data_IF_872792851303
#
_entry.id   IF_872792851303
#
_cell.length_a   1.000
_cell.length_b   1.000
_cell.length_c   1.000
_cell.angle_alpha   90.00
_cell.angle_beta   90.00
_cell.angle_gamma   90.00
#
_symmetry.space_group_name_H-M   'P 1'
#
loop_
_entity.id
_entity.type
_entity.pdbx_description
1 polymer ?
#
# COMPACT_ATOMS: atom_id res chain seq x y z
N UNK A 1 32.43 -49.12 0.90
CA UNK A 1 33.12 -47.38 1.26
C UNK A 1 32.59 -46.35 0.21
N UNK A 2 31.57 -45.63 0.42
CA UNK A 2 31.26 -44.81 -0.41
C UNK A 2 31.76 -43.55 -0.76
N UNK A 3 32.16 -42.95 -1.94
CA UNK A 3 33.07 -41.61 -1.45
C UNK A 3 31.93 -40.44 -1.30
N UNK A 4 32.56 -39.90 0.06
CA UNK A 4 32.13 -38.81 0.47
C UNK A 4 31.74 -37.68 -0.42
N UNK A 5 30.52 -37.55 -0.87
CA UNK A 5 30.25 -36.13 -2.15
C UNK A 5 30.83 -34.64 -0.90
N UNK A 6 31.94 -34.24 -1.55
CA UNK A 6 32.12 -33.19 -0.86
C UNK A 6 30.97 -32.01 -1.42
N UNK A 7 30.70 -31.66 0.18
CA UNK A 7 30.04 -30.18 -0.28
C UNK A 7 30.36 -29.10 -0.28
N UNK A 8 29.83 -28.68 -1.63
CA UNK A 8 29.92 -27.61 -2.26
C UNK A 8 29.38 -26.58 -1.68
N UNK A 9 30.40 -25.93 -0.91
CA UNK A 9 30.18 -24.68 -0.26
C UNK A 9 29.75 -23.66 -1.12
N UNK A 10 28.48 -23.25 -1.30
CA UNK A 10 27.73 -22.68 -2.07
C UNK A 10 27.69 -20.91 -1.08
N UNK A 11 29.24 -20.94 -1.54
CA UNK A 11 29.23 -19.49 -0.83
C UNK A 11 28.67 -18.04 -1.03
N UNK A 12 27.45 -18.48 -0.01
CA UNK A 12 26.53 -17.38 -0.82
C UNK A 12 26.88 -15.73 -0.10
N UNK A 13 27.31 -14.83 -1.70
CA UNK A 13 28.00 -13.76 -0.99
C UNK A 13 26.61 -13.05 -0.85
N UNK A 14 26.10 -12.72 -0.16
CA UNK A 14 24.91 -11.91 0.06
C UNK A 14 25.86 -10.24 -0.08
N UNK A 15 26.06 -9.92 -1.61
CA UNK A 15 26.41 -8.61 -1.88
C UNK A 15 25.17 -7.13 -1.89
N UNK A 16 24.28 -7.74 -2.28
CA UNK A 16 22.91 -6.43 -1.61
C UNK A 16 22.56 -6.45 -0.11
N UNK A 17 23.02 -5.14 -0.33
CA UNK A 17 22.28 -4.58 0.88
C UNK A 17 20.56 -3.54 0.36
N UNK A 18 19.94 -4.44 1.55
CA UNK A 18 18.49 -3.65 1.13
C UNK A 18 18.26 -2.97 2.32
N UNK A 19 17.69 -1.59 1.61
CA UNK A 19 17.00 -0.50 2.11
C UNK A 19 15.49 -0.56 2.62
N UNK A 20 14.97 -0.67 3.75
CA UNK A 20 13.74 -0.77 3.82
C UNK A 20 12.68 0.62 4.17
N UNK A 21 11.75 0.92 3.22
CA UNK A 21 11.39 2.09 3.97
C UNK A 21 10.13 1.95 4.46
N UNK A 22 9.42 3.00 5.57
CA UNK A 22 7.65 3.15 5.69
C UNK A 22 7.43 4.32 4.81
N UNK A 23 6.51 4.48 4.42
CA UNK A 23 6.14 5.68 3.16
C UNK A 23 5.27 6.68 3.67
N UNK A 24 3.98 7.08 4.29
CA UNK A 24 3.38 7.97 5.13
C UNK A 24 4.35 8.29 5.99
N UNK A 25 4.45 9.83 6.05
CA UNK A 25 5.27 10.81 7.06
C UNK A 25 6.44 9.99 6.94
N UNK A 26 7.05 9.11 6.29
CA UNK A 26 8.62 8.70 5.79
C UNK A 26 9.24 9.65 4.42
N UNK A 27 8.24 9.32 3.31
CA UNK A 27 8.80 9.34 1.69
C UNK A 27 7.90 11.11 1.83
N UNK A 28 6.40 10.77 1.94
CA UNK A 28 5.96 11.39 1.56
C UNK A 28 5.75 12.24 3.37
N UNK A 29 5.61 14.05 3.64
CA UNK A 29 4.85 14.58 4.31
C UNK A 29 3.53 14.08 5.06
N UNK A 30 2.38 13.59 3.82
CA UNK A 30 1.17 13.81 4.29
C UNK A 30 1.05 11.86 4.77
N UNK A 31 -0.49 12.00 4.47
CA UNK A 31 -1.14 10.62 4.71
C UNK A 31 -1.44 10.65 2.89
N UNK A 32 -1.30 9.40 2.24
CA UNK A 32 -1.75 9.07 0.95
C UNK A 32 -2.87 9.00 0.89
N UNK A 33 -3.98 9.18 1.94
CA UNK A 33 -5.25 9.08 1.47
C UNK A 33 -5.71 10.50 1.26
N UNK A 34 -4.92 11.52 1.35
CA UNK A 34 -5.43 12.59 1.43
C UNK A 34 -5.99 13.15 -0.17
N UNK A 35 -5.12 12.75 -1.17
CA UNK A 35 -5.84 12.70 -2.47
C UNK A 35 -6.96 11.74 -2.61
N UNK A 36 -7.03 11.02 -1.81
CA UNK A 36 -7.81 9.80 -2.20
C UNK A 36 -9.41 10.49 -1.61
N UNK A 37 -9.60 10.88 0.04
CA UNK A 37 -10.32 11.68 0.31
C UNK A 37 -11.15 13.06 -0.10
N UNK A 38 -10.11 14.06 -0.83
CA UNK A 38 -10.41 14.89 -1.71
C UNK A 38 -10.96 14.82 -3.08
N UNK A 39 -10.60 13.33 -3.91
CA UNK A 39 -11.63 13.06 -5.08
C UNK A 39 -12.67 12.56 -5.20
N UNK A 40 -13.18 12.01 -3.46
CA UNK A 40 -14.57 11.90 -3.02
C UNK A 40 -15.26 12.99 -2.09
N UNK A 41 -14.33 14.48 -2.14
CA UNK A 41 -15.04 15.28 -1.58
C UNK A 41 -15.64 14.91 -0.04
N UNK A 42 -14.69 13.86 0.98
CA UNK A 42 -14.62 13.59 1.90
C UNK A 42 -13.63 14.36 2.87
N UNK A 43 -14.46 14.96 4.29
CA UNK A 43 -13.28 15.81 4.78
C UNK A 43 -12.77 15.31 5.63
N UNK A 44 -11.34 15.28 5.31
CA UNK A 44 -9.98 14.75 6.10
C UNK A 44 -10.05 14.81 7.55
N UNK A 45 -10.42 15.82 8.20
CA UNK A 45 -10.48 16.07 9.56
C UNK A 45 -11.43 15.32 10.32
N UNK A 46 -12.60 15.22 9.75
CA UNK A 46 -13.92 14.30 10.16
C UNK A 46 -13.50 12.78 9.70
N UNK A 47 -12.99 12.25 8.73
CA UNK A 47 -12.86 11.04 8.52
C UNK A 47 -11.31 10.64 9.43
N UNK A 48 -10.73 11.13 9.60
CA UNK A 48 -9.63 10.88 10.75
C UNK A 48 -10.31 11.03 12.01
N UNK A 49 -10.95 11.60 12.86
CA UNK A 49 -11.86 11.57 14.16
C UNK A 49 -12.52 10.21 13.91
N UNK A 50 -13.09 9.95 12.79
CA UNK A 50 -13.93 8.39 12.89
C UNK A 50 -13.10 7.31 13.03
N UNK A 51 -12.15 7.69 12.39
CA UNK A 51 -10.84 6.50 12.26
C UNK A 51 -10.42 5.91 13.77
N UNK A 52 -9.99 7.29 14.34
CA UNK A 52 -9.40 7.84 15.93
C UNK A 52 -10.03 6.77 17.13
N UNK A 53 -11.49 7.17 16.90
CA UNK A 53 -12.23 6.71 17.56
C UNK A 53 -12.79 5.37 17.42
N UNK A 54 -12.55 4.62 16.39
CA UNK A 54 -13.21 3.23 16.11
C UNK A 54 -12.60 2.24 17.00
N UNK A 55 -10.92 2.34 17.36
CA UNK A 55 -10.51 1.58 18.74
C UNK A 55 -11.17 1.32 19.64
N UNK A 56 -11.31 2.62 20.07
CA UNK A 56 -11.89 2.55 21.80
C UNK A 56 -13.36 1.86 21.42
N UNK A 57 -14.30 1.99 20.30
CA UNK A 57 -15.54 1.78 20.22
C UNK A 57 -15.15 0.19 19.75
N UNK A 58 -14.57 -0.32 19.13
CA UNK A 58 -14.68 -1.52 18.97
C UNK A 58 -13.79 -2.57 20.27
N UNK A 59 -12.77 -2.03 20.81
CA UNK A 59 -12.98 -2.72 22.22
C UNK A 59 -14.14 -2.66 23.10
N UNK A 60 -15.18 -1.57 23.53
CA UNK A 60 -16.20 -2.04 24.63
C UNK A 60 -17.27 -2.29 23.86
N UNK A 61 -16.84 -3.05 22.44
CA UNK A 61 -17.93 -4.41 21.72
C UNK A 61 -16.92 -5.75 21.63
N UNK A 62 -16.38 -5.75 22.36
CA UNK A 62 -15.78 -6.90 22.74
C UNK A 62 -14.15 -7.36 22.03
N UNK A 63 -14.00 -6.60 21.05
CA UNK A 63 -12.59 -6.56 20.44
C UNK A 63 -11.75 -6.39 21.79
N UNK A 64 -10.33 -7.05 21.18
CA UNK A 64 -9.60 -7.54 22.33
C UNK A 64 -8.38 -6.14 21.56
N UNK A 65 -8.10 -6.19 20.51
CA UNK A 65 -6.88 -5.42 20.30
C UNK A 65 -6.87 -4.85 18.71
N UNK A 66 -7.54 -3.85 18.40
CA UNK A 66 -7.71 -2.96 17.20
C UNK A 66 -6.72 -2.08 16.54
N UNK A 67 -5.93 -2.43 15.51
CA UNK A 67 -5.01 -1.55 15.44
C UNK A 67 -5.17 -0.20 14.61
N UNK A 68 -4.59 0.71 15.55
CA UNK A 68 -4.87 2.29 15.30
C UNK A 68 -4.26 2.60 13.44
N UNK A 69 -3.39 2.03 13.03
CA UNK A 69 -2.56 2.27 11.95
C UNK A 69 -3.27 1.43 10.42
N UNK A 70 -4.18 0.41 10.87
CA UNK A 70 -5.11 -0.21 9.77
C UNK A 70 -6.92 -0.15 10.00
N UNK A 71 -7.12 0.25 10.47
CA UNK A 71 -8.44 0.18 11.06
C UNK A 71 -9.30 0.94 10.07
N UNK A 72 -8.07 2.07 9.56
CA UNK A 72 -8.70 3.05 8.51
C UNK A 72 -9.24 2.12 7.19
N UNK A 73 -8.77 0.80 6.96
CA UNK A 73 -8.39 0.13 5.70
C UNK A 73 -9.91 0.18 5.80
N UNK A 74 -10.92 -0.76 6.95
CA UNK A 74 -12.27 -0.91 6.67
C UNK A 74 -12.98 0.04 7.01
N UNK A 75 -12.63 0.96 7.52
CA UNK A 75 -13.27 2.34 7.06
C UNK A 75 -13.74 2.87 6.20
N UNK A 76 -12.74 3.11 5.43
CA UNK A 76 -12.73 3.05 4.07
C UNK A 76 -13.87 2.29 3.24
N UNK A 77 -13.70 1.00 3.45
CA UNK A 77 -15.08 -0.43 2.90
C UNK A 77 -16.01 0.59 3.03
N UNK A 78 -16.34 1.14 4.51
CA UNK A 78 -17.94 1.48 5.13
C UNK A 78 -18.44 2.47 4.40
N UNK A 79 -17.23 3.21 3.57
CA UNK A 79 -17.60 4.99 3.16
C UNK A 79 -17.59 4.26 1.69
N UNK A 80 -17.58 3.06 1.08
CA UNK A 80 -17.90 2.32 -0.13
C UNK A 80 -19.23 1.82 -0.01
N UNK A 81 -19.35 1.21 0.72
CA UNK A 81 -20.61 0.82 1.17
C UNK A 81 -21.99 1.22 1.35
N UNK A 82 -21.58 2.26 2.24
CA UNK A 82 -22.34 3.84 2.21
C UNK A 82 -22.64 4.76 1.02
N UNK A 83 -21.54 4.05 -0.04
CA UNK A 83 -22.01 4.99 -1.72
C UNK A 83 -20.85 6.49 -1.72
N UNK A 84 -20.49 7.22 -0.53
CA UNK A 84 -19.91 8.03 -0.25
C UNK A 84 -18.19 7.84 -1.22
N UNK A 85 -17.83 6.52 -1.46
CA UNK A 85 -16.91 6.30 -2.39
C UNK A 85 -16.84 5.04 -3.05
N UNK A 86 -17.83 5.17 -3.99
CA UNK A 86 -18.70 4.79 -4.85
C UNK A 86 -17.70 4.63 -6.40
N UNK A 87 -17.30 4.29 -6.95
CA UNK A 87 -15.89 3.75 -7.86
C UNK A 87 -14.29 3.68 -7.22
N UNK A 88 -14.51 3.22 -6.34
CA UNK A 88 -13.34 3.16 -5.22
C UNK A 88 -12.70 1.88 -6.35
N UNK A 89 -11.46 1.73 -6.66
CA UNK A 89 -10.83 1.01 -7.44
C UNK A 89 -8.93 0.86 -7.44
N UNK A 90 -8.26 -0.23 -7.54
CA UNK A 90 -6.85 -0.29 -7.71
C UNK A 90 -6.45 0.56 -8.89
N UNK A 91 -7.24 0.73 -9.76
CA UNK A 91 -6.92 1.79 -11.23
C UNK A 91 -7.28 2.93 -10.35
N UNK A 92 -8.18 3.65 -9.73
CA UNK A 92 -8.21 5.19 -9.38
C UNK A 92 -6.79 5.11 -8.37
N UNK A 93 -6.78 4.36 -7.31
CA UNK A 93 -5.96 4.44 -6.88
C UNK A 93 -4.45 4.83 -6.85
N UNK A 94 -3.88 3.85 -8.10
CA UNK A 94 -2.61 4.30 -9.14
C UNK A 94 -2.43 5.34 -9.24
N UNK A 95 -3.67 5.77 -9.72
CA UNK A 95 -4.14 7.44 -10.53
C UNK A 95 -3.88 8.36 -9.45
N UNK A 96 -4.51 8.04 -9.03
CA UNK A 96 -4.37 9.26 -7.45
C UNK A 96 -2.62 9.23 -6.89
N UNK A 97 -1.58 7.84 -7.06
CA UNK A 97 -0.82 8.08 -6.52
C UNK A 97 0.49 9.02 -7.29
N UNK A 98 0.17 9.50 -8.13
CA UNK A 98 0.90 10.52 -9.40
C UNK A 98 0.58 11.58 -8.79
N UNK A 99 -0.51 11.97 -7.91
CA UNK A 99 -0.43 13.92 -7.44
C UNK A 99 0.36 13.04 -5.58
N UNK A 100 1.35 12.20 -5.56
CA UNK A 100 1.82 12.71 -4.27
C UNK A 100 2.97 13.08 -4.30
N UNK A 101 3.08 14.15 -3.01
CA UNK A 101 4.25 15.02 -2.81
C UNK A 101 4.86 14.14 -1.91
N UNK A 102 6.70 14.42 -2.53
CA UNK A 102 7.58 13.65 -1.76
C UNK A 102 8.57 14.48 -0.37
N UNK A 103 9.56 14.22 0.53
CA UNK A 103 9.82 15.17 1.06
C UNK A 103 11.10 15.95 -0.26
N UNK A 104 11.68 16.66 0.32
CA UNK A 104 12.91 17.45 -0.61
C UNK A 104 13.76 17.10 -0.68
N UNK A 105 14.50 16.27 -1.87
CA UNK A 105 15.12 15.19 -2.39
C UNK A 105 14.93 13.97 -2.92
N UNK A 106 13.62 14.25 -2.89
CA UNK A 106 13.25 12.74 -3.63
C UNK A 106 12.41 13.02 -4.87
N UNK A 107 12.19 12.18 -5.53
CA UNK A 107 12.73 10.89 -5.64
C UNK A 107 14.03 10.79 -6.00
N UNK A 108 14.32 11.85 -6.56
CA UNK A 108 16.32 11.94 -7.05
C UNK A 108 17.12 11.13 -5.89
N UNK A 109 17.31 11.15 -4.40
CA UNK A 109 17.74 10.31 -3.73
C UNK A 109 17.92 8.90 -4.12
N UNK A 110 16.77 8.19 -4.39
CA UNK A 110 17.15 7.19 -4.55
C UNK A 110 18.13 6.66 -5.42
N UNK A 111 18.36 6.96 -6.66
CA UNK A 111 19.42 6.72 -7.63
C UNK A 111 20.68 7.84 -7.74
N UNK A 112 20.80 8.99 -6.87
CA UNK A 112 21.81 9.13 -6.01
C UNK A 112 22.78 8.41 -5.08
N UNK A 113 22.13 7.50 -4.28
CA UNK A 113 22.51 6.49 -3.33
C UNK A 113 23.30 5.61 -4.20
N UNK A 114 22.27 4.75 -4.85
CA UNK A 114 22.27 3.47 -5.98
C UNK A 114 24.18 3.99 -6.91
N UNK A 115 24.20 5.00 -7.49
CA UNK A 115 25.17 5.74 -7.97
C UNK A 115 26.40 5.30 -7.28
N UNK A 116 26.31 6.29 -6.04
CA UNK A 116 27.40 6.28 -5.12
C UNK A 116 28.26 5.42 -4.58
N UNK A 117 27.17 4.16 -4.54
CA UNK A 117 27.89 2.88 -4.32
C UNK A 117 28.49 1.97 -5.65
N UNK A 118 27.75 2.17 -6.54
CA UNK A 118 28.33 1.68 -7.31
C UNK A 118 29.52 2.05 -8.24
N UNK A 119 29.75 3.33 -8.36
CA UNK A 119 30.73 4.06 -8.53
C UNK A 119 31.99 4.57 -8.11
N UNK A 120 31.63 3.29 -6.27
CA UNK A 120 33.13 3.82 -5.53
C UNK A 120 33.75 2.31 -5.42
N UNK A 121 35.09 3.19 -5.69
CA UNK A 121 36.09 1.61 -5.61
C UNK A 121 36.03 0.67 -5.23
N UNK A 122 35.88 0.58 -3.45
CA UNK A 122 36.35 -0.22 -2.66
C UNK A 122 34.44 -1.30 -2.58
N UNK A 123 33.89 -0.32 -3.12
CA UNK A 123 32.58 -1.52 -3.42
C UNK A 123 32.19 -2.16 -4.20
N UNK A 124 32.62 -1.57 -5.68
CA UNK A 124 32.57 -1.94 -6.76
C UNK A 124 33.34 -3.52 -6.72
N UNK A 125 34.59 -3.46 -6.75
CA UNK A 125 35.39 -4.51 -6.58
C UNK A 125 34.83 -6.04 -5.41
N UNK A 126 33.78 -5.52 -4.90
CA UNK A 126 32.73 -6.59 -3.84
C UNK A 126 31.47 -6.81 -4.50
N UNK A 127 31.20 -6.21 -5.87
CA UNK A 127 30.07 -6.31 -6.03
C UNK A 127 28.64 -5.63 -5.30
N UNK A 128 28.77 -4.93 -4.75
CA UNK A 128 27.91 -4.22 -3.59
C UNK A 128 26.90 -3.74 -4.41
N UNK A 129 25.75 -4.10 -4.19
CA UNK A 129 24.14 -3.00 -4.43
C UNK A 129 23.56 -2.86 -3.85
N UNK A 130 22.78 -1.96 -4.00
CA UNK A 130 21.62 -1.10 -3.40
C UNK A 130 20.14 -1.12 -3.96
N UNK A 131 19.42 -1.84 -3.17
CA UNK A 131 17.86 -2.41 -2.90
C UNK A 131 17.18 -1.23 -2.42
N UNK A 132 16.22 -0.49 -2.89
CA UNK A 132 15.09 0.01 -2.23
C UNK A 132 13.58 -0.85 -2.22
N UNK A 133 13.07 -0.81 -1.15
CA UNK A 133 12.14 -1.58 -0.40
C UNK A 133 11.08 -0.68 0.54
N UNK A 134 9.58 -0.81 -0.34
CA UNK A 134 8.46 -0.29 0.79
C UNK A 134 7.82 -1.74 1.26
N UNK A 135 7.83 -1.07 2.73
CA UNK A 135 6.60 -2.04 3.75
C UNK A 135 5.81 -1.07 4.40
N UNK A 136 4.50 -0.93 4.14
CA UNK A 136 4.04 0.28 4.88
C UNK A 136 2.44 -0.62 4.90
N UNK A 137 1.58 0.07 6.22
CA UNK A 137 0.45 -0.38 6.03
C UNK A 137 -0.25 0.72 5.25
N UNK A 138 -0.09 1.37 4.33
CA UNK A 138 -0.85 2.20 3.11
C UNK A 138 -1.38 1.46 2.46
N UNK A 139 -1.89 2.16 1.33
CA UNK A 139 -2.30 1.71 -0.07
C UNK A 139 -1.26 1.70 -1.23
N UNK A 140 -1.09 0.41 -1.70
CA UNK A 140 -0.44 -0.31 -2.31
C UNK A 140 -0.28 0.33 -3.97
N UNK A 141 -1.17 -0.05 -4.21
CA UNK A 141 -1.58 0.99 -5.64
C UNK A 141 -1.33 2.50 -5.52
N UNK A 142 -1.65 2.95 -4.37
CA UNK A 142 -0.96 4.39 -4.70
C UNK A 142 0.50 4.72 -4.28
N UNK A 143 1.14 3.58 -3.76
CA UNK A 143 2.63 3.53 -4.09
C UNK A 143 2.91 3.51 -5.47
N UNK A 144 3.01 2.50 -6.08
CA UNK A 144 3.06 2.02 -7.08
C UNK A 144 2.56 3.00 -8.12
N UNK A 145 1.86 3.91 -8.28
CA UNK A 145 1.40 4.89 -8.58
C UNK A 145 2.06 6.58 -8.54
N UNK A 146 2.91 5.91 -7.96
CA UNK A 146 4.02 7.07 -7.16
C UNK A 146 4.85 7.79 -7.99
N UNK A 147 6.10 9.01 -8.07
CA UNK A 147 6.99 9.27 -8.67
C UNK A 147 8.23 7.96 -7.93
N UNK A 148 7.93 7.61 -6.87
CA UNK A 148 9.23 6.77 -6.34
C UNK A 148 9.30 5.03 -7.01
N UNK A 149 7.88 4.82 -7.10
CA UNK A 149 7.94 3.59 -7.98
C UNK A 149 9.22 2.89 -8.84
N UNK A 150 9.33 3.92 -9.64
CA UNK A 150 10.69 3.25 -10.45
C UNK A 150 11.69 3.14 -9.83
N UNK A 151 12.48 3.48 -8.80
CA UNK A 151 13.14 3.35 -7.93
C UNK A 151 13.65 2.43 -6.95
N UNK A 152 12.18 1.45 -6.82
CA UNK A 152 11.75 0.34 -6.14
C UNK A 152 12.02 -1.18 -6.74
N UNK A 153 12.37 -1.45 -5.34
CA UNK A 153 12.36 -3.34 -6.30
C UNK A 153 11.25 -3.84 -5.60
N UNK A 154 10.50 -4.07 -4.41
CA UNK A 154 9.73 -4.12 -4.39
C UNK A 154 8.34 -3.25 -2.97
N UNK A 155 7.32 -3.77 -3.19
CA UNK A 155 5.72 -3.00 -2.14
C UNK A 155 5.36 -3.86 -1.55
N UNK A 156 5.50 -3.91 0.03
CA UNK A 156 4.74 -4.05 0.83
C UNK A 156 3.92 -3.90 1.39
N UNK A 157 2.18 -3.40 0.72
CA UNK A 157 1.74 -2.57 1.90
C UNK A 157 0.00 -3.56 1.28
N UNK A 158 -0.81 -2.53 1.74
CA UNK A 158 -2.57 -3.32 1.73
C UNK A 158 -3.07 -2.95 0.15
N UNK A 159 -3.59 -3.95 -0.12
CA UNK A 159 -4.22 -4.12 -1.38
C UNK A 159 -5.68 -4.50 -1.59
N UNK A 160 -6.78 -3.73 -1.68
CA UNK A 160 -7.90 -3.76 -1.99
C UNK A 160 -8.44 -5.28 -2.94
N UNK A 161 -9.04 -6.06 -2.65
CA UNK A 161 -9.98 -6.95 -3.33
C UNK A 161 -11.72 -6.27 -3.57
N UNK A 162 -11.27 -5.60 -5.09
CA UNK A 162 -12.09 -5.20 -5.42
C UNK A 162 -13.16 -6.36 -6.21
N UNK A 163 -12.79 -7.20 -6.63
CA UNK A 163 -13.58 -8.65 -6.57
C UNK A 163 -13.37 -10.17 -6.12
N UNK A 164 -14.05 -9.52 -4.35
CA UNK A 164 -13.97 -10.94 -3.83
C UNK A 164 -14.83 -11.84 -3.94
N UNK A 165 -14.33 -13.21 -3.68
CA UNK A 165 -14.97 -13.97 -3.61
C UNK A 165 -16.02 -14.48 -2.41
N UNK A 166 -17.41 -14.57 -2.79
CA UNK A 166 -17.90 -15.23 -2.12
C UNK A 166 -17.43 -16.67 -1.57
N UNK A 167 -17.98 -16.90 -0.16
CA UNK A 167 -17.79 -18.84 0.29
C UNK A 167 -18.69 -19.36 -0.50
N UNK A 168 -17.76 -20.17 -1.12
CA UNK A 168 -18.66 -21.09 -1.91
C UNK A 168 -18.10 -20.91 -3.90
N UNK A 169 -17.24 -19.71 -3.68
CA UNK A 169 -17.17 -19.05 -5.23
C UNK A 169 -17.12 -20.31 -6.31
N UNK A 170 -16.07 -21.60 -6.18
CA UNK A 170 -15.69 -22.57 -6.71
C UNK A 170 -17.24 -23.05 -7.61
N UNK A 171 -18.25 -22.53 -7.55
CA UNK A 171 -19.77 -23.44 -7.38
C UNK A 171 -20.35 -22.43 -8.24
N UNK A 172 -20.32 -21.25 -8.73
CA UNK A 172 -20.90 -20.32 -9.86
C UNK A 172 -20.43 -18.94 -10.17
N UNK A 173 -21.25 -18.37 -11.16
CA UNK A 173 -20.55 -17.10 -11.70
C UNK A 173 -20.68 -15.54 -10.64
N UNK A 174 -20.44 -14.25 -10.77
CA UNK A 174 -19.94 -13.63 -9.56
C UNK A 174 -20.63 -12.22 -9.78
N UNK A 175 -20.53 -11.19 -8.87
CA UNK A 175 -21.06 -9.38 -8.44
C UNK A 175 -19.78 -8.97 -7.91
N UNK A 176 -19.48 -7.77 -8.81
CA UNK A 176 -18.23 -7.44 -7.52
C UNK A 176 -18.57 -6.93 -6.58
N UNK A 177 -17.57 -6.27 -5.95
CA UNK A 177 -17.80 -5.15 -4.72
C UNK A 177 -18.19 -3.77 -4.84
N UNK A 178 -17.32 -3.81 -6.33
CA UNK A 178 -17.45 -2.11 -6.90
C UNK A 178 -18.21 -2.05 -8.11
N UNK A 179 -19.47 -1.85 -7.75
CA UNK A 179 -20.21 -1.85 -9.19
C UNK A 179 -19.58 -0.99 -10.56
N UNK A 180 -19.94 -1.11 -11.70
CA UNK A 180 -19.04 -0.36 -12.41
C UNK A 180 -19.82 0.94 -12.71
N UNK A 181 -19.56 1.87 -12.57
CA UNK A 181 -19.88 3.14 -12.80
C UNK A 181 -21.51 3.26 -11.81
N UNK A 182 -21.28 4.33 -10.45
CA UNK A 182 -21.76 5.20 -10.22
C UNK A 182 -24.01 4.62 -10.48
N UNK A 183 -24.47 3.53 -10.44
CA UNK A 183 -25.62 3.20 -10.05
C UNK A 183 -26.06 3.17 -8.43
N UNK A 184 -26.22 4.85 -8.06
CA UNK A 184 -27.08 5.00 -6.67
C UNK A 184 -28.31 4.42 -6.47
N UNK A 185 -28.22 3.34 -5.47
CA UNK A 185 -29.49 2.73 -5.34
C UNK A 185 -30.24 3.94 -5.35
N UNK A 186 -31.74 3.51 -6.13
CA UNK A 186 -32.80 4.71 -6.70
C UNK A 186 -33.65 4.88 -4.94
N UNK A 187 -34.00 5.68 -4.70
CA UNK A 187 -34.08 6.51 -3.30
C UNK A 187 -35.54 5.46 -2.76
N UNK A 188 -35.65 4.70 -1.66
CA UNK A 188 -36.69 3.89 -1.55
C UNK A 188 -37.72 4.66 -1.68
N UNK A 189 -38.99 4.42 -2.09
CA UNK A 189 -40.08 5.08 -2.52
C UNK A 189 -40.60 5.63 -0.89
N UNK A 190 -40.83 6.81 -0.66
CA UNK A 190 -41.93 6.71 0.33
C UNK A 190 -42.90 6.55 -0.36
N UNK A 191 -43.78 5.63 0.63
CA UNK A 191 -45.45 5.81 0.85
C UNK A 191 -46.04 4.82 1.79
#
# INVERSE_FOLDING_TARGET
MAPERAATDSLWFQHTVAIIWDFDKTLIPGYMQRPLLRHFGVDEVEFWREVNALPDWYQRHGSQRVSTDVVYLHHLLEYVRAGAMAGLSNELLRRLGASLTFYPGLPDFFDRICRRVADHPLYRQHDIRLEHYVVSNGLRQMILGSGIAPYLEDVWACEFIDTPHPPGYLRGEQQSLFPPDGDAPAPAGGS
#
